data_IF_750158021653
#
_entry.id   IF_750158021653
#
_cell.length_a   1.000
_cell.length_b   1.000
_cell.length_c   1.000
_cell.angle_alpha   90.00
_cell.angle_beta   90.00
_cell.angle_gamma   90.00
#
_symmetry.space_group_name_H-M   'P 1'
#
loop_
_entity.id
_entity.type
_entity.pdbx_description
1 polymer ?
#
# COMPACT_ATOMS: atom_id res chain seq x y z
N UNK A 1 42.33 26.00 13.08
CA UNK A 1 41.66 25.38 11.97
C UNK A 1 41.01 24.23 12.33
N UNK A 2 41.52 23.34 12.91
CA UNK A 2 41.08 21.80 13.68
C UNK A 2 39.47 22.01 14.19
N UNK A 3 39.60 22.73 14.97
CA UNK A 3 38.37 22.78 16.10
C UNK A 3 37.20 22.88 15.48
N UNK A 4 37.00 23.87 14.71
CA UNK A 4 35.64 24.71 13.54
C UNK A 4 35.54 23.03 12.44
N UNK A 5 36.52 22.41 11.93
CA UNK A 5 35.81 21.62 11.40
C UNK A 5 35.29 20.23 11.79
N UNK A 6 35.82 19.88 13.53
CA UNK A 6 35.13 18.98 14.05
C UNK A 6 34.15 19.34 14.30
N UNK A 7 33.92 20.72 14.61
CA UNK A 7 31.90 20.89 15.33
C UNK A 7 31.08 21.28 13.80
N UNK A 8 31.34 21.23 12.91
CA UNK A 8 30.58 21.37 11.53
C UNK A 8 30.51 19.87 11.12
N UNK A 9 31.13 18.92 11.38
CA UNK A 9 31.00 17.44 11.24
C UNK A 9 29.97 17.39 11.95
N UNK A 10 30.60 17.58 13.80
CA UNK A 10 29.30 17.28 14.33
C UNK A 10 28.06 17.48 14.21
N UNK A 11 27.82 18.35 13.99
CA UNK A 11 26.30 19.23 13.75
C UNK A 11 25.70 18.63 12.28
N UNK A 12 26.79 18.91 11.41
CA UNK A 12 26.21 17.39 10.34
C UNK A 12 25.20 16.27 10.44
N UNK A 13 26.09 15.84 11.52
CA UNK A 13 25.92 14.42 12.21
C UNK A 13 24.77 14.69 12.83
N UNK A 14 24.23 15.14 13.68
CA UNK A 14 23.03 15.59 14.51
C UNK A 14 22.18 16.39 13.61
N UNK A 15 22.61 16.59 12.48
CA UNK A 15 21.10 16.93 11.81
C UNK A 15 20.89 15.82 10.62
N UNK A 16 21.65 15.49 10.52
CA UNK A 16 21.42 13.94 9.86
C UNK A 16 20.50 13.16 10.15
N UNK A 17 21.29 12.68 11.61
CA UNK A 17 20.45 11.84 12.50
C UNK A 17 19.27 12.62 13.30
N UNK A 18 18.81 14.00 13.45
CA UNK A 18 17.52 14.24 13.53
C UNK A 18 16.53 14.57 11.96
N UNK A 19 17.05 14.55 11.04
CA UNK A 19 16.06 14.17 9.69
C UNK A 19 16.03 12.48 10.08
N UNK A 20 16.87 12.00 9.62
CA UNK A 20 16.71 10.35 9.98
C UNK A 20 15.05 9.61 11.04
N UNK A 21 15.46 10.78 12.10
CA UNK A 21 14.79 10.38 13.54
C UNK A 21 13.39 11.03 13.40
N UNK A 22 13.23 11.64 12.41
CA UNK A 22 12.04 13.27 12.09
C UNK A 22 11.94 11.95 11.07
N UNK A 23 12.17 11.13 9.82
CA UNK A 23 11.45 10.68 9.39
C UNK A 23 10.90 9.11 9.79
N UNK A 24 11.85 8.30 10.95
CA UNK A 24 11.02 7.46 11.88
C UNK A 24 9.69 7.62 12.37
N UNK A 25 10.16 9.11 13.22
CA UNK A 25 9.28 9.14 13.84
C UNK A 25 8.09 11.08 13.43
N UNK A 26 8.22 10.77 12.10
CA UNK A 26 6.62 11.57 11.86
C UNK A 26 5.58 10.43 11.56
N UNK A 27 4.69 10.68 11.94
CA UNK A 27 3.79 10.41 12.08
C UNK A 27 2.93 10.27 10.59
N UNK A 28 2.64 9.10 10.36
CA UNK A 28 1.89 8.35 9.56
C UNK A 28 0.59 8.11 10.96
N UNK A 29 -0.60 7.95 10.13
CA UNK A 29 -1.38 7.63 11.01
C UNK A 29 -1.64 6.31 12.15
N UNK A 30 -1.74 6.28 12.99
CA UNK A 30 -0.94 5.29 13.89
C UNK A 30 -1.20 4.05 13.79
N UNK A 31 -0.26 3.38 13.65
CA UNK A 31 -1.34 1.77 12.70
C UNK A 31 -2.23 1.50 13.62
N UNK A 32 -3.75 0.99 13.69
CA UNK A 32 -4.10 0.44 14.34
C UNK A 32 -3.65 -0.59 14.64
N UNK A 33 -3.72 -1.25 16.30
CA UNK A 33 -3.19 -2.36 16.82
C UNK A 33 -4.61 -3.40 17.44
N UNK A 34 -3.76 -4.41 17.22
CA UNK A 34 -5.32 -5.83 17.59
C UNK A 34 -3.95 -6.76 18.19
N UNK A 35 -4.36 -7.20 19.40
CA UNK A 35 -3.38 -8.08 20.49
C UNK A 35 -2.21 -7.54 20.24
N UNK A 36 -1.95 -6.13 20.68
CA UNK A 36 -0.46 -5.79 20.62
C UNK A 36 0.37 -5.60 19.05
N UNK A 37 -0.18 -6.02 18.22
CA UNK A 37 0.53 -6.11 16.69
C UNK A 37 -0.26 -5.32 16.01
N UNK A 38 0.72 -4.24 15.15
CA UNK A 38 -0.37 -3.56 14.35
C UNK A 38 -0.50 -4.13 12.59
N UNK A 39 -1.59 -3.38 12.13
CA UNK A 39 -1.91 -3.67 11.12
C UNK A 39 -0.55 -4.50 10.34
N UNK A 40 -0.05 -3.58 10.10
CA UNK A 40 1.47 -4.12 9.10
C UNK A 40 1.63 -5.32 9.36
N UNK A 41 1.94 -5.66 10.37
CA UNK A 41 2.43 -7.00 10.98
C UNK A 41 1.06 -7.85 10.70
N UNK A 42 -0.12 -7.62 10.65
CA UNK A 42 -1.46 -9.08 9.84
C UNK A 42 -1.28 -9.04 8.56
N UNK A 43 -1.20 -7.92 7.99
CA UNK A 43 -0.59 -8.54 6.09
C UNK A 43 0.31 -8.98 5.81
N UNK A 44 1.69 -9.08 6.52
CA UNK A 44 2.93 -9.04 6.05
C UNK A 44 2.74 -10.50 5.58
N UNK A 45 2.10 -11.56 6.15
CA UNK A 45 1.86 -12.72 5.45
C UNK A 45 1.43 -12.91 4.21
N UNK A 46 0.33 -11.90 3.23
CA UNK A 46 0.01 -12.16 2.64
C UNK A 46 0.77 -11.17 1.39
N UNK A 47 1.73 -10.67 1.92
CA UNK A 47 2.85 -9.77 0.97
C UNK A 47 3.89 -9.75 1.06
N UNK A 48 4.39 -10.37 1.85
CA UNK A 48 6.15 -10.80 2.22
C UNK A 48 6.39 -11.73 1.17
N UNK A 49 7.30 -11.86 0.10
CA UNK A 49 7.88 -13.51 -0.46
C UNK A 49 8.67 -14.51 0.27
N UNK A 50 8.39 -15.32 0.37
CA UNK A 50 9.30 -16.45 1.24
C UNK A 50 8.94 -16.36 2.84
N UNK A 51 7.75 -15.86 3.28
CA UNK A 51 6.79 -16.29 4.12
C UNK A 51 5.53 -17.76 3.82
N UNK A 52 5.88 -18.66 4.54
CA UNK A 52 5.04 -19.82 4.25
C UNK A 52 4.40 -19.91 5.81
N UNK A 53 3.14 -19.11 6.02
CA UNK A 53 2.36 -19.41 7.09
C UNK A 53 1.48 -20.32 6.55
N UNK A 54 1.17 -21.20 8.16
CA UNK A 54 0.07 -22.11 7.81
C UNK A 54 -1.27 -21.68 7.65
N UNK A 55 -2.04 -22.27 7.27
CA UNK A 55 -3.41 -22.09 6.96
C UNK A 55 -4.04 -21.75 8.32
N UNK A 56 -3.98 -22.10 9.50
CA UNK A 56 -4.66 -21.73 10.68
C UNK A 56 -3.94 -20.43 11.35
N UNK A 57 -2.52 -20.11 10.85
CA UNK A 57 -2.12 -18.43 10.65
C UNK A 57 -2.67 -17.72 10.04
N UNK A 58 -2.80 -17.74 8.89
CA UNK A 58 -3.29 -17.42 7.51
C UNK A 58 -4.90 -16.42 7.87
N UNK A 59 -5.96 -17.48 8.78
CA UNK A 59 -7.26 -17.54 8.91
C UNK A 59 -7.55 -16.71 10.12
N UNK A 60 -6.21 -16.69 11.38
CA UNK A 60 -6.15 -15.72 12.69
C UNK A 60 -5.58 -14.55 11.83
N UNK A 61 -5.10 -14.12 11.15
CA UNK A 61 -4.59 -12.84 10.50
C UNK A 61 -5.88 -12.13 9.91
N UNK A 62 -6.51 -12.92 9.22
CA UNK A 62 -8.04 -12.31 8.32
C UNK A 62 -8.63 -11.97 9.27
N UNK A 63 -8.82 -12.85 10.65
CA UNK A 63 -9.77 -12.84 11.66
C UNK A 63 -9.28 -10.97 12.04
N UNK A 64 -7.80 -11.15 12.76
CA UNK A 64 -6.86 -9.81 13.35
C UNK A 64 -7.45 -8.59 12.19
N UNK A 65 -7.70 -8.59 11.20
CA UNK A 65 -7.82 -7.54 9.98
C UNK A 65 -9.23 -7.02 10.17
N UNK A 66 -10.10 -8.20 10.14
CA UNK A 66 -11.43 -7.65 10.30
C UNK A 66 -11.84 -7.62 11.69
N UNK A 67 -11.51 -7.65 12.80
CA UNK A 67 -11.44 -7.05 14.20
C UNK A 67 -11.33 -6.05 14.34
N UNK A 68 -10.16 -5.44 13.67
CA UNK A 68 -9.58 -3.70 13.17
C UNK A 68 -10.37 -3.70 13.06
N UNK A 69 -11.37 -3.89 11.64
CA UNK A 69 -12.31 -3.59 11.21
C UNK A 69 -12.18 -2.10 10.28
N UNK A 70 -13.30 -0.80 10.54
CA UNK A 70 -13.06 0.20 9.82
C UNK A 70 -11.72 0.94 10.24
N UNK A 71 -11.41 0.67 11.45
CA UNK A 71 -10.17 1.38 11.78
C UNK A 71 -9.30 1.15 10.90
N UNK A 72 -8.96 0.17 9.86
CA UNK A 72 -7.82 0.36 9.04
C UNK A 72 -8.38 0.90 7.54
N UNK A 73 -9.27 1.28 6.95
CA UNK A 73 -9.73 2.34 5.81
C UNK A 73 -8.39 3.81 5.72
N UNK A 74 -8.72 4.60 7.24
CA UNK A 74 -7.62 5.98 6.98
C UNK A 74 -6.73 5.03 6.57
N UNK A 75 -6.08 4.16 7.21
CA UNK A 75 -4.26 3.48 6.59
C UNK A 75 -4.43 3.42 5.22
N UNK A 76 -5.03 2.52 5.13
CA UNK A 76 -5.23 0.98 3.89
C UNK A 76 -5.16 2.44 2.60
N UNK A 77 -5.91 3.46 2.54
CA UNK A 77 -6.44 4.13 1.54
C UNK A 77 -4.84 5.26 1.68
N UNK A 78 -4.34 5.69 2.88
CA UNK A 78 -3.18 6.41 2.77
C UNK A 78 -2.21 5.65 2.07
N UNK A 79 -1.88 4.06 1.93
CA UNK A 79 -0.73 3.42 1.83
C UNK A 79 -1.26 2.71 -0.07
N UNK A 80 -2.30 2.92 0.08
CA UNK A 80 -2.78 2.59 -1.40
C UNK A 80 -2.26 3.87 -2.66
N UNK A 81 -2.63 5.30 -1.82
CA UNK A 81 -2.40 6.09 -2.88
C UNK A 81 -0.73 6.45 -2.35
N UNK A 82 0.21 5.80 -1.66
CA UNK A 82 1.47 5.95 -1.66
C UNK A 82 2.25 6.08 -2.65
N UNK A 83 3.22 7.00 -3.02
CA UNK A 83 3.89 7.41 -4.48
C UNK A 83 5.90 7.58 -3.78
N UNK A 84 6.30 6.19 -3.90
CA UNK A 84 7.83 6.86 -3.30
C UNK A 84 8.09 8.01 -4.45
N UNK A 85 9.05 8.91 -3.84
CA UNK A 85 9.64 10.03 -4.15
C UNK A 85 11.14 9.21 -4.66
N UNK A 86 11.61 9.79 -5.68
CA UNK A 86 13.05 9.08 -6.27
C UNK A 86 14.23 8.76 -5.13
N UNK A 87 14.79 9.38 -4.30
CA UNK A 87 15.45 9.19 -3.11
C UNK A 87 15.20 8.21 -2.63
N UNK A 88 13.88 7.73 -2.07
CA UNK A 88 12.99 6.87 -1.17
C UNK A 88 13.61 5.72 -1.85
N UNK A 89 13.80 5.22 -3.18
CA UNK A 89 14.02 3.94 -4.09
C UNK A 89 15.23 4.04 -3.98
N UNK A 90 16.53 4.70 -3.96
CA UNK A 90 17.71 4.95 -3.80
C UNK A 90 17.84 3.92 -2.31
N UNK A 91 17.88 4.49 -1.54
CA UNK A 91 17.78 4.10 -0.33
C UNK A 91 17.36 2.92 -0.15
N UNK A 92 15.55 2.47 -0.65
CA UNK A 92 15.49 1.28 -0.26
C UNK A 92 16.56 -0.07 -1.23
N UNK A 93 17.08 0.06 -2.64
CA UNK A 93 17.79 -0.66 -3.14
C UNK A 93 19.00 -0.64 -2.58
N UNK A 94 19.44 0.30 -1.89
CA UNK A 94 20.83 0.23 -0.85
C UNK A 94 20.42 -0.58 -0.09
N UNK A 95 19.49 -0.47 0.99
CA UNK A 95 19.46 -1.35 2.23
C UNK A 95 18.84 -2.63 1.59
N UNK A 96 18.55 -3.10 0.24
CA UNK A 96 18.27 -4.41 -0.20
C UNK A 96 19.25 -5.13 -0.70
N UNK A 97 20.25 -3.96 -1.06
CA UNK A 97 21.81 -4.86 -1.45
C UNK A 97 22.84 -5.10 -0.23
N UNK A 98 22.29 -4.36 1.22
CA UNK A 98 22.80 -4.53 2.32
C UNK A 98 22.37 -5.68 3.56
N UNK A 99 22.57 -7.16 3.19
CA UNK A 99 21.77 -7.93 3.95
C UNK A 99 22.01 -7.58 6.12
N UNK A 100 23.06 -7.05 5.97
CA UNK A 100 22.91 -6.64 7.42
C UNK A 100 22.70 -5.65 8.00
N UNK A 101 21.21 -4.89 6.93
CA UNK A 101 20.64 -3.94 7.81
C UNK A 101 18.95 -5.16 8.05
N UNK A 102 18.99 -5.12 9.49
CA UNK A 102 18.39 -5.77 10.24
C UNK A 102 16.39 -5.30 9.69
N UNK A 103 16.33 -4.09 8.98
CA UNK A 103 14.91 -3.47 8.49
C UNK A 103 14.36 -3.53 6.98
N UNK A 104 13.40 -3.78 7.06
CA UNK A 104 12.87 -3.76 5.48
C UNK A 104 12.28 -2.01 5.38
N UNK A 105 12.88 -1.09 4.32
CA UNK A 105 12.11 -0.31 4.12
C UNK A 105 10.77 -0.54 2.98
N UNK A 106 9.77 -0.66 3.29
CA UNK A 106 8.87 -0.72 2.06
C UNK A 106 8.38 -0.01 1.66
N UNK A 107 8.88 0.13 -0.18
CA UNK A 107 8.71 0.78 -0.95
C UNK A 107 6.97 0.57 -1.28
N UNK A 108 6.37 1.94 -1.85
CA UNK A 108 4.99 1.99 -2.18
C UNK A 108 4.78 1.00 -2.84
N UNK A 109 5.24 -0.01 -3.85
CA UNK A 109 4.63 -1.16 -4.18
C UNK A 109 4.23 -2.16 -2.78
N UNK A 110 5.20 -1.88 -1.96
CA UNK A 110 4.53 -3.46 -1.08
C UNK A 110 3.84 -2.52 0.08
N UNK A 111 3.24 -1.25 0.03
CA UNK A 111 2.49 -0.17 0.78
C UNK A 111 0.77 -0.68 0.38
N UNK A 112 1.29 -0.44 -1.25
CA UNK A 112 0.18 -0.26 -2.04
C UNK A 112 -0.48 -1.91 -1.99
N UNK A 113 0.22 -3.11 -2.23
CA UNK A 113 -0.05 -4.47 -2.21
C UNK A 113 -0.88 -4.58 -0.42
N UNK A 114 -0.32 -4.00 0.37
CA UNK A 114 -0.50 -4.13 1.65
C UNK A 114 -1.99 -3.94 1.96
N UNK A 115 -2.22 -2.67 1.00
CA UNK A 115 -3.43 -1.88 1.35
C UNK A 115 -4.22 -2.64 0.20
N UNK A 116 -4.26 -3.14 -0.35
CA UNK A 116 -4.87 -4.44 -1.52
C UNK A 116 -5.34 -5.43 -0.89
N UNK A 117 -4.71 -5.94 -0.10
CA UNK A 117 -5.07 -7.42 0.87
C UNK A 117 -5.67 -6.92 2.00
N UNK A 118 -5.39 -5.88 2.46
CA UNK A 118 -6.39 -5.55 3.80
C UNK A 118 -7.90 -5.07 3.46
N UNK A 119 -7.98 -4.48 2.05
CA UNK A 119 -9.44 -4.00 1.46
C UNK A 119 -10.32 -5.53 1.27
N UNK A 120 -9.19 -6.77 0.65
CA UNK A 120 -9.87 -7.83 0.03
C UNK A 120 -10.45 -8.37 1.50
N UNK A 121 -9.76 -8.41 2.50
CA UNK A 121 -10.29 -9.05 3.68
C UNK A 121 -11.19 -8.62 4.65
N UNK A 122 -11.19 -7.25 4.47
CA UNK A 122 -12.64 -6.67 4.74
C UNK A 122 -13.37 -6.81 4.41
N UNK A 123 -13.75 -6.42 3.12
CA UNK A 123 -14.38 -7.02 1.91
C UNK A 123 -15.86 -5.31 1.81
N UNK A 124 -16.57 -5.64 1.07
CA UNK A 124 -17.41 -5.28 1.21
C UNK A 124 -18.39 -4.17 2.07
N UNK A 125 -18.53 -5.19 3.26
CA UNK A 125 -19.21 -5.29 4.87
C UNK A 125 -18.44 -4.14 5.70
N UNK A 126 -17.14 -4.03 5.66
CA UNK A 126 -16.23 -3.54 6.54
C UNK A 126 -15.90 -2.26 5.67
N UNK A 127 -15.42 -2.04 4.43
CA UNK A 127 -14.92 -1.56 3.45
C UNK A 127 -15.32 -0.47 2.78
N UNK A 128 -16.86 -0.61 2.30
CA UNK A 128 -18.12 0.53 1.96
C UNK A 128 -17.90 1.89 1.85
N UNK A 129 -17.45 2.39 3.28
CA UNK A 129 -17.34 3.68 3.30
C UNK A 129 -16.22 4.17 2.52
N UNK A 130 -14.88 2.95 1.97
CA UNK A 130 -13.81 3.67 1.13
C UNK A 130 -14.27 3.67 -0.16
N UNK A 131 -15.06 3.07 -0.68
CA UNK A 131 -15.46 2.66 -2.03
C UNK A 131 -15.66 4.58 -3.04
N UNK A 132 -16.12 5.74 -2.64
CA UNK A 132 -15.73 6.88 -3.08
C UNK A 132 -14.15 7.13 -3.14
N UNK A 133 -13.93 7.14 -2.23
CA UNK A 133 -12.08 7.27 -2.16
C UNK A 133 -10.98 6.33 -3.10
N UNK A 134 -11.61 5.44 -3.28
CA UNK A 134 -10.94 4.49 -4.25
C UNK A 134 -11.57 4.91 -5.46
N UNK A 135 -12.49 5.36 -5.76
CA UNK A 135 -12.69 5.15 -7.04
C UNK A 135 -12.23 6.92 -7.28
N UNK A 136 -11.94 7.91 -6.81
CA UNK A 136 -11.30 8.57 -7.09
C UNK A 136 -9.86 8.70 -7.36
N UNK A 137 -9.81 7.51 -6.42
CA UNK A 137 -7.78 7.42 -6.47
C UNK A 137 -7.29 6.66 -7.87
N UNK A 138 -8.49 5.69 -8.09
CA UNK A 138 -8.47 4.70 -9.50
C UNK A 138 -8.77 6.16 -10.78
N UNK A 139 -9.56 7.01 -10.53
CA UNK A 139 -9.85 8.38 -11.57
C UNK A 139 -8.57 9.24 -11.62
N UNK A 140 -8.38 9.57 -10.66
CA UNK A 140 -6.50 10.69 -10.41
C UNK A 140 -5.34 10.11 -10.55
N UNK A 141 -5.07 8.37 -10.99
CA UNK A 141 -4.09 7.76 -11.27
C UNK A 141 -3.63 6.87 -11.96
N UNK A 142 -5.14 7.03 -12.75
CA UNK A 142 -5.09 6.67 -14.21
C UNK A 142 -4.48 7.47 -15.32
N UNK A 143 -3.81 7.65 -15.96
CA UNK A 143 -2.79 7.63 -17.15
C UNK A 143 -3.40 6.61 -18.12
N UNK A 144 -3.15 6.80 -19.75
CA UNK A 144 -3.49 6.18 -20.51
C UNK A 144 -2.35 4.72 -20.36
N UNK A 145 -2.93 3.78 -20.27
CA UNK A 145 -2.52 2.26 -20.27
C UNK A 145 -0.99 2.18 -20.69
N UNK A 146 0.05 1.28 -20.37
CA UNK A 146 0.83 0.76 -20.60
C UNK A 146 1.66 -0.41 -19.79
N UNK A 147 1.33 -1.37 -19.97
CA UNK A 147 1.70 -2.82 -20.06
C UNK A 147 3.11 -2.79 -18.11
N UNK A 148 3.01 -2.61 -16.77
CA UNK A 148 3.99 -2.88 -15.78
C UNK A 148 2.95 -3.05 -14.61
N UNK A 149 3.06 -3.13 -14.11
CA UNK A 149 2.91 -3.22 -11.77
C UNK A 149 2.73 -1.63 -11.64
N UNK A 150 2.20 -0.80 -12.58
CA UNK A 150 1.33 0.63 -12.34
C UNK A 150 0.95 0.76 -11.33
N UNK A 151 1.02 1.95 -10.68
CA UNK A 151 0.04 2.33 -9.64
C UNK A 151 -1.04 2.30 -8.96
N UNK A 152 -2.08 2.24 -10.44
CA UNK A 152 -3.63 2.38 -10.06
C UNK A 152 -3.62 0.92 -10.35
N UNK A 153 -3.02 -0.29 -10.23
CA UNK A 153 -3.43 -1.51 -10.35
C UNK A 153 -3.44 -2.09 -9.00
N UNK A 154 -3.19 -1.98 -8.08
CA UNK A 154 -3.55 -2.18 -6.82
C UNK A 154 -4.81 -1.67 -6.04
N UNK A 155 -4.73 -0.29 -6.12
CA UNK A 155 -5.87 0.57 -6.54
C UNK A 155 -7.65 0.19 -6.97
N UNK A 156 -7.03 -0.36 -8.45
CA UNK A 156 -8.43 -1.51 -8.96
C UNK A 156 -8.56 -2.62 -8.30
N UNK A 157 -7.39 -3.37 -7.84
CA UNK A 157 -7.64 -4.83 -7.14
C UNK A 157 -8.60 -4.38 -5.93
N UNK A 158 -7.99 -3.71 -5.42
CA UNK A 158 -9.03 -3.10 -3.96
C UNK A 158 -10.64 -2.89 -4.26
N UNK A 159 -10.91 -1.85 -5.27
CA UNK A 159 -12.12 -1.38 -5.78
C UNK A 159 -12.86 -2.79 -6.20
N UNK A 160 -12.51 -3.45 -6.81
CA UNK A 160 -12.82 -4.60 -7.41
C UNK A 160 -13.28 -5.65 -6.52
N UNK A 161 -12.35 -5.97 -5.16
CA UNK A 161 -12.55 -7.25 -4.48
C UNK A 161 -14.06 -6.14 -3.53
N UNK A 162 -13.85 -4.78 -3.19
CA UNK A 162 -15.25 -4.73 -2.21
C UNK A 162 -16.09 -3.97 -2.95
N UNK A 163 -16.28 -3.61 -4.45
CA UNK A 163 -17.40 -3.23 -4.83
C UNK A 163 -17.62 -3.29 -6.39
N UNK A 164 -17.54 -4.83 -7.29
CA UNK A 164 -17.38 -5.03 -8.36
C UNK A 164 -18.20 -4.14 -9.37
N UNK A 165 -19.48 -3.73 -8.77
CA UNK A 165 -20.07 -2.88 -9.52
C UNK A 165 -19.84 -1.65 -9.48
N UNK A 166 -19.33 -0.67 -8.58
CA UNK A 166 -18.85 -0.18 -8.47
C UNK A 166 -17.54 0.21 -9.04
N UNK A 167 -16.91 -0.96 -9.46
CA UNK A 167 -15.57 -1.13 -10.18
C UNK A 167 -15.50 -0.23 -12.22
N UNK A 168 -16.79 -1.52 -12.24
CA UNK A 168 -17.22 -1.76 -13.52
C UNK A 168 -17.70 -0.02 -13.82
N UNK A 169 -18.78 0.58 -12.68
CA UNK A 169 -18.77 2.05 -13.14
C UNK A 169 -17.85 2.96 -13.22
N UNK A 170 -16.71 2.47 -12.38
CA UNK A 170 -15.50 3.74 -12.57
C UNK A 170 -14.24 3.27 -14.10
N UNK A 171 -15.02 2.55 -14.78
CA UNK A 171 -14.16 2.39 -16.20
C UNK A 171 -13.59 1.22 -15.90
N UNK A 172 -13.64 0.28 -15.12
CA UNK A 172 -12.80 -1.17 -14.86
C UNK A 172 -12.90 -2.04 -15.87
N UNK A 173 -12.32 -2.82 -16.81
CA UNK A 173 -12.78 -3.58 -17.75
C UNK A 173 -11.95 -5.12 -16.98
N UNK A 174 -12.73 -6.02 -17.04
CA UNK A 174 -12.19 -7.20 -16.42
C UNK A 174 -12.30 -8.49 -17.58
N UNK A 175 -11.47 -9.03 -17.52
CA UNK A 175 -10.83 -10.26 -17.95
C UNK A 175 -10.51 -11.65 -17.27
N UNK A 176 -10.93 -13.02 -18.17
CA UNK A 176 -10.56 -14.03 -17.56
C UNK A 176 -9.29 -14.27 -17.78
N UNK A 177 -8.42 -14.80 -16.65
CA UNK A 177 -7.01 -15.24 -16.67
C UNK A 177 -7.44 -16.76 -17.15
N UNK A 178 -6.47 -17.20 -17.53
CA UNK A 178 -6.25 -18.78 -18.44
C UNK A 178 -5.92 -19.17 -17.04
N UNK A 179 -5.15 -18.53 -15.96
CA UNK A 179 -4.15 -19.14 -15.48
C UNK A 179 -4.05 -19.06 -13.94
N UNK A 180 -5.29 -18.66 -13.25
CA UNK A 180 -5.85 -18.00 -11.87
C UNK A 180 -7.15 -18.85 -11.74
N UNK A 181 -7.70 -19.05 -12.44
CA UNK A 181 -9.04 -19.84 -12.21
C UNK A 181 -9.88 -19.77 -11.48
N UNK A 182 -10.26 -18.10 -11.22
CA UNK A 182 -10.56 -16.63 -10.63
C UNK A 182 -11.43 -15.98 -12.14
N UNK A 183 -12.53 -16.18 -11.68
CA UNK A 183 -13.86 -15.61 -13.03
C UNK A 183 -13.26 -13.97 -13.50
N UNK A 184 -12.86 -13.07 -12.58
CA UNK A 184 -13.04 -11.55 -12.88
C UNK A 184 -11.40 -10.91 -12.17
N UNK A 185 -10.55 -10.80 -13.11
CA UNK A 185 -9.46 -9.77 -13.01
C UNK A 185 -9.44 -8.44 -13.81
N UNK A 186 -9.13 -7.41 -13.15
CA UNK A 186 -8.80 -6.26 -13.96
C UNK A 186 -7.61 -6.52 -15.02
N UNK A 187 -7.97 -6.79 -15.97
CA UNK A 187 -7.62 -6.50 -17.06
C UNK A 187 -7.00 -5.12 -18.17
N UNK A 188 -7.56 -3.94 -17.35
CA UNK A 188 -7.77 -3.24 -18.36
C UNK A 188 -8.51 -1.59 -17.81
N UNK A 189 -7.95 -0.49 -17.79
CA UNK A 189 -9.07 0.74 -17.08
C UNK A 189 -9.05 1.85 -18.64
N UNK A 190 -10.41 2.13 -18.77
CA UNK A 190 -10.50 3.20 -19.16
C UNK A 190 -11.64 4.35 -18.67
N UNK A 191 -10.83 5.10 -18.55
CA UNK A 191 -11.31 6.11 -18.05
C UNK A 191 -13.16 6.56 -18.72
N UNK A 192 -14.12 6.72 -17.53
CA UNK A 192 -15.19 7.26 -18.15
C UNK A 192 -15.43 8.09 -19.07
N UNK A 193 -15.78 8.53 -20.40
CA UNK A 193 -16.26 9.56 -20.67
C UNK A 193 -16.31 11.17 -19.94
N UNK A 194 -15.35 12.00 -19.52
CA UNK A 194 -15.60 12.91 -18.71
C UNK A 194 -17.29 13.51 -18.46
N UNK A 195 -18.01 13.30 -17.74
CA UNK A 195 -19.40 13.31 -17.66
C UNK A 195 -19.63 14.79 -18.68
N UNK A 196 -20.14 15.05 -19.53
CA UNK A 196 -20.41 16.56 -20.26
C UNK A 196 -21.16 16.90 -19.54
N UNK A 197 -20.29 18.61 -18.87
CA UNK A 197 -20.81 19.28 -17.98
C UNK A 197 -21.98 19.99 -18.77
N UNK A 198 -23.31 19.54 -17.90
CA UNK A 198 -24.59 20.38 -18.22
C UNK A 198 -24.78 21.34 -16.80
#
# INVERSE_FOLDING_TARGET
MRKTRSAVITALVLAALGVILSILLSTGEREPVYQGKTLTYWLSDFCVPGRNPTREKLEQDKLAVRQIGTNAIPILLQWISAKDVPLKLEIVDFIWRHPWVPFRLQSAVDRQSLASSGFSILGKSQAGPAIPALVKIVRTGGGERTSGYDNVTFPMWALADVDLEAATNAGIKFGTNRWSGTNVVPISWSAPPAAANK
#
